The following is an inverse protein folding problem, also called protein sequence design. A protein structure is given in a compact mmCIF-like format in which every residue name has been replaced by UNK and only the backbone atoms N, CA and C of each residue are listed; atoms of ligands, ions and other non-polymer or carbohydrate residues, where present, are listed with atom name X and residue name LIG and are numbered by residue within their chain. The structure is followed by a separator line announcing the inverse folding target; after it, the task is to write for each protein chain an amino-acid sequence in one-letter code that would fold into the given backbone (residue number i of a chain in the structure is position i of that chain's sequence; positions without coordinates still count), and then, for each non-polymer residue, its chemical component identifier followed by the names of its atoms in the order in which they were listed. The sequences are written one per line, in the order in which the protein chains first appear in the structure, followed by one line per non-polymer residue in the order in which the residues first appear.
data_IF_232760897386
#
_entry.id   IF_232760897386
#
_cell.length_a   1.000
_cell.length_b   1.000
_cell.length_c   1.000
_cell.angle_alpha   90.00
_cell.angle_beta   90.00
_cell.angle_gamma   90.00
#
_symmetry.space_group_name_H-M   'P 1'
#
loop_
_entity.id
_entity.type
_entity.pdbx_description
1 polymer ?
#
# COMPACT_ATOMS: atom_id res chain seq x y z
N UNK A 1 4.13 6.27 16.68
CA UNK A 1 4.99 6.24 15.06
C UNK A 1 5.66 4.69 15.27
N UNK A 2 6.45 4.13 16.26
CA UNK A 2 7.19 2.79 16.26
C UNK A 2 6.07 1.90 15.93
N UNK A 3 4.99 1.97 16.63
CA UNK A 3 3.87 0.38 16.10
C UNK A 3 3.60 0.57 15.01
N UNK A 4 3.54 1.96 14.09
CA UNK A 4 2.90 1.78 13.18
C UNK A 4 4.17 1.06 11.77
N UNK A 5 5.81 1.45 12.54
CA UNK A 5 5.98 0.82 11.75
C UNK A 5 6.54 -0.46 11.95
N UNK A 6 6.50 -1.16 12.96
CA UNK A 6 6.63 -2.73 13.43
C UNK A 6 5.28 -3.59 12.66
N UNK A 7 4.38 -2.71 12.76
CA UNK A 7 2.79 -3.38 11.78
C UNK A 7 3.50 -3.49 10.39
N UNK A 8 4.00 -2.42 9.54
CA UNK A 8 4.26 -2.48 8.51
C UNK A 8 5.49 -3.63 7.85
N UNK A 9 6.18 -3.42 9.13
CA UNK A 9 7.76 -4.19 8.86
C UNK A 9 7.25 -5.82 9.68
N UNK A 10 6.10 -6.71 10.21
CA UNK A 10 5.55 -7.57 10.44
C UNK A 10 4.86 -7.94 8.95
N UNK A 11 3.85 -7.08 8.50
CA UNK A 11 3.25 -7.54 7.24
C UNK A 11 4.39 -7.81 6.03
N UNK A 12 5.48 -7.16 5.59
CA UNK A 12 6.41 -7.32 4.98
C UNK A 12 7.13 -8.73 4.55
N UNK A 13 7.53 -9.25 6.49
CA UNK A 13 8.04 -10.24 7.12
C UNK A 13 6.53 -11.03 6.40
N UNK A 14 5.64 -11.17 7.07
CA UNK A 14 4.60 -12.21 6.46
C UNK A 14 4.80 -12.74 5.05
N UNK A 15 4.71 -11.56 4.14
CA UNK A 15 4.69 -11.64 2.63
C UNK A 15 5.91 -12.18 1.92
N UNK A 16 6.91 -11.90 2.98
CA UNK A 16 8.13 -12.18 1.98
C UNK A 16 8.47 -13.53 2.64
N UNK A 17 7.97 -14.29 3.65
CA UNK A 17 8.24 -15.66 4.43
C UNK A 17 7.18 -16.61 3.84
N UNK A 18 6.31 -16.31 3.42
CA UNK A 18 4.79 -17.02 2.82
C UNK A 18 5.02 -17.68 1.62
N UNK A 19 6.26 -17.40 1.00
CA UNK A 19 6.58 -17.90 -0.72
C UNK A 19 5.37 -17.57 -1.90
N UNK A 20 3.75 -17.23 -1.27
CA UNK A 20 2.34 -17.64 -1.68
C UNK A 20 2.77 -16.07 -2.25
N UNK A 21 1.32 -16.73 -3.43
CA UNK A 21 0.60 -15.21 -4.10
C UNK A 21 -0.28 -14.41 -3.53
N UNK A 22 0.10 -13.10 -2.89
CA UNK A 22 -1.24 -12.64 -2.10
C UNK A 22 -1.39 -11.27 -2.45
N UNK A 23 -2.52 -10.89 -2.01
CA UNK A 23 -2.96 -9.15 -2.25
C UNK A 23 -3.14 -9.15 -0.72
N UNK A 24 -3.16 -7.36 -0.56
CA UNK A 24 -3.01 -6.95 0.50
C UNK A 24 -3.38 -5.72 0.41
N UNK A 25 -4.43 -5.53 0.69
CA UNK A 25 -6.04 -4.45 0.72
C UNK A 25 -6.18 -3.93 1.88
N UNK A 26 -6.44 -2.76 2.39
CA UNK A 26 -7.06 -1.92 3.50
C UNK A 26 -6.66 -0.72 3.62
N UNK A 27 -7.38 -0.22 4.64
CA UNK A 27 -6.65 1.11 5.13
C UNK A 27 -5.50 1.16 5.74
N UNK A 28 -4.45 1.63 4.75
CA UNK A 28 -3.00 1.57 5.56
C UNK A 28 -2.61 2.97 6.45
N UNK A 29 -3.62 3.99 6.17
CA UNK A 29 -3.57 5.51 7.12
C UNK A 29 -2.44 6.23 6.60
N UNK A 30 -1.54 6.19 5.30
CA UNK A 30 -0.28 6.15 5.05
C UNK A 30 -0.52 7.30 3.49
N UNK A 31 0.21 8.10 3.41
CA UNK A 31 0.10 9.07 2.18
C UNK A 31 1.39 8.60 1.40
N UNK A 32 1.24 8.11 -0.22
CA UNK A 32 2.03 8.01 -0.96
C UNK A 32 1.79 8.71 -2.80
N UNK A 33 3.06 8.88 -3.35
CA UNK A 33 2.64 9.23 -4.57
C UNK A 33 2.69 7.21 -5.42
N UNK A 34 2.80 6.55 -4.82
CA UNK A 34 2.56 5.08 -4.92
C UNK A 34 1.55 4.28 -5.36
N UNK A 35 0.68 5.16 -4.46
CA UNK A 35 -0.76 4.60 -4.54
C UNK A 35 -1.97 6.35 -5.00
N UNK A 36 -1.36 6.77 -5.88
CA UNK A 36 -1.73 8.06 -6.70
C UNK A 36 -2.45 9.23 -5.62
N UNK A 37 -1.89 9.25 -4.02
CA UNK A 37 -2.18 10.39 -3.41
C UNK A 37 -1.25 11.49 -3.77
N UNK A 38 -2.04 12.80 -3.47
CA UNK A 38 -0.97 13.98 -4.11
C UNK A 38 -0.19 14.37 -3.10
N UNK A 39 0.34 14.07 -1.89
CA UNK A 39 0.74 14.33 -1.02
C UNK A 39 1.71 12.78 -0.26
N UNK A 40 2.68 13.50 0.17
CA UNK A 40 3.62 11.95 0.83
C UNK A 40 3.58 12.21 2.14
N UNK A 41 3.77 11.09 3.23
CA UNK A 41 4.09 11.63 4.76
C UNK A 41 5.42 10.79 4.99
N UNK A 42 5.72 10.70 6.64
CA UNK A 42 7.06 10.17 6.70
C UNK A 42 6.28 8.20 6.97
N UNK A 43 5.72 7.80 6.51
CA UNK A 43 5.02 6.35 6.58
C UNK A 43 5.27 5.90 5.62
N UNK A 44 4.99 6.62 4.33
CA UNK A 44 5.74 6.31 3.03
C UNK A 44 6.88 5.75 3.20
N UNK A 45 7.80 6.48 3.50
CA UNK A 45 9.52 5.51 3.92
C UNK A 45 9.41 4.21 3.56
N UNK A 46 8.83 3.52 4.44
CA UNK A 46 8.67 1.89 4.76
C UNK A 46 7.99 1.36 3.84
N UNK A 47 6.84 1.68 3.65
CA UNK A 47 5.83 0.86 2.55
C UNK A 47 6.65 1.17 1.02
N UNK A 48 7.48 2.13 0.64
CA UNK A 48 8.06 2.42 -0.58
C UNK A 48 9.30 1.34 -0.41
N UNK A 49 10.08 1.05 0.60
CA UNK A 49 10.99 0.50 0.58
C UNK A 49 11.10 -0.89 0.42
N UNK A 50 9.89 -1.12 0.99
CA UNK A 50 9.11 -3.00 1.11
C UNK A 50 8.28 -3.16 -0.20
N UNK A 51 7.82 -2.10 -0.51
CA UNK A 51 7.05 -2.80 -2.13
C UNK A 51 8.10 -2.56 -3.09
N UNK A 52 9.04 -1.69 -2.91
CA UNK A 52 10.01 -2.07 -3.81
C UNK A 52 11.02 -3.67 -3.88
N UNK A 53 11.47 -3.91 -2.51
CA UNK A 53 11.79 -5.05 -2.39
C UNK A 53 11.53 -5.80 -2.70
N UNK A 54 10.28 -5.97 -2.25
CA UNK A 54 9.22 -7.55 -2.11
C UNK A 54 8.41 -7.12 -4.17
N UNK A 55 9.22 -5.72 -4.96
CA UNK A 55 8.10 -6.37 -6.11
C UNK A 55 6.90 -6.10 -6.13
N UNK A 56 6.23 -5.23 -4.86
CA UNK A 56 4.87 -5.23 -4.86
C UNK A 56 4.31 -4.65 -6.01
N UNK A 57 2.92 -4.75 -6.74
CA UNK A 57 2.52 -4.14 -7.93
C UNK A 57 1.29 -3.51 -6.98
N UNK A 58 1.48 -1.99 -7.26
CA UNK A 58 0.25 -1.18 -6.57
C UNK A 58 -1.08 -0.95 -7.69
N UNK A 59 -2.69 -1.20 -7.40
CA UNK A 59 -3.58 -1.11 -8.28
C UNK A 59 -4.03 -0.08 -8.30
N UNK A 60 -3.79 0.70 -7.31
CA UNK A 60 -4.58 2.08 -7.04
C UNK A 60 -4.68 3.00 -8.01
N UNK A 61 -5.52 2.91 -8.90
CA UNK A 61 -5.89 4.13 -10.26
C UNK A 61 -6.51 5.26 -10.41
N UNK A 62 -7.11 6.01 -10.96
CA UNK A 62 -8.18 7.43 -11.51
C UNK A 62 -7.44 8.21 -10.15
N UNK A 63 -7.05 8.58 -9.28
CA UNK A 63 -6.47 9.75 -8.63
C UNK A 63 -7.73 9.65 -7.80
N UNK A 64 -8.74 9.58 -7.62
CA UNK A 64 -9.59 10.10 -6.68
C UNK A 64 -9.59 9.90 -4.87
N UNK A 65 -10.09 10.50 -3.99
CA UNK A 65 -9.72 9.80 -2.80
C UNK A 65 -10.52 9.03 -2.21
N UNK A 66 -10.09 7.85 -1.60
CA UNK A 66 -10.62 6.68 -1.20
C UNK A 66 -11.05 6.94 0.24
N UNK A 67 -11.26 8.44 1.37
CA UNK A 67 -12.02 8.38 2.20
C UNK A 67 -11.96 10.17 2.09
N UNK A 68 -13.31 10.55 2.22
CA UNK A 68 -13.87 12.00 1.98
C UNK A 68 -14.96 12.52 3.17
N UNK A 69 -14.46 13.24 4.05
CA UNK A 69 -15.71 13.64 5.13
C UNK A 69 -15.13 15.31 5.21
N UNK A 70 -16.37 15.55 5.02
CA UNK A 70 -16.48 17.29 4.42
C UNK A 70 -15.29 17.59 3.11
N UNK A 71 -14.52 18.56 3.67
CA UNK A 71 -13.27 18.97 2.91
C UNK A 71 -12.21 18.18 2.97
N UNK A 72 -11.76 17.29 4.01
CA UNK A 72 -11.15 17.24 4.42
C UNK A 72 -11.36 15.42 3.63
N UNK A 73 -10.17 15.28 2.41
CA UNK A 73 -10.02 14.12 1.86
C UNK A 73 -8.90 13.53 1.35
N UNK A 74 -8.77 11.88 1.94
CA UNK A 74 -7.45 11.15 1.70
C UNK A 74 -7.43 9.95 0.74
N UNK A 75 -6.09 9.85 0.62
CA UNK A 75 -5.97 8.37 -0.49
C UNK A 75 -5.32 7.53 0.69
N UNK A 76 -6.04 6.80 1.39
CA UNK A 76 -5.11 6.05 2.24
C UNK A 76 -5.71 4.45 2.20
N UNK A 77 -6.73 3.98 1.64
CA UNK A 77 -7.16 2.46 1.20
C UNK A 77 -6.22 2.55 0.08
N UNK A 78 -5.47 1.39 -0.17
CA UNK A 78 -4.35 0.52 -1.39
C UNK A 78 -4.41 -0.67 -0.81
N UNK A 79 -4.40 -0.70 -2.45
CA UNK A 79 -4.49 -2.52 -3.15
C UNK A 79 -3.47 -2.74 -3.82
N UNK A 80 -2.23 -3.65 -2.84
CA UNK A 80 -1.25 -4.21 -3.74
C UNK A 80 -1.24 -5.64 -3.79
N UNK A 81 -0.47 -6.28 -4.45
CA UNK A 81 -0.71 -7.52 -5.12
C UNK A 81 1.14 -8.47 -5.55
N UNK A 82 1.21 -9.43 -5.20
CA UNK A 82 2.77 -10.06 -5.78
C UNK A 82 2.89 -10.03 -7.04
N UNK A 83 3.79 -10.16 -7.76
CA UNK A 83 3.70 -9.70 -9.59
C UNK A 83 3.22 -10.70 -10.14
N UNK A 84 3.20 -12.18 -9.21
CA UNK A 84 2.58 -13.12 -9.90
C UNK A 84 0.69 -12.86 -9.90
N UNK A 85 0.69 -12.23 -8.83
CA UNK A 85 -0.69 -11.96 -8.58
C UNK A 85 -1.38 -11.17 -9.85
N UNK A 86 -0.71 -10.35 -9.36
CA UNK A 86 -0.79 -8.73 -10.57
C UNK A 86 -1.74 -9.19 -11.65
N UNK A 87 -0.63 -10.15 -12.08
CA UNK A 87 -1.43 -10.56 -13.46
C UNK A 87 -2.89 -11.40 -14.05
N UNK A 88 -3.69 -11.70 -12.41
CA UNK A 88 -5.12 -12.07 -12.36
C UNK A 88 -5.72 -10.08 -11.73
N UNK A 89 -5.50 -9.58 -11.73
CA UNK A 89 -6.32 -8.72 -11.17
C UNK A 89 -6.81 -8.26 -12.38
N UNK A 90 -8.12 -7.58 -12.27
CA UNK A 90 -9.18 -6.95 -13.72
C UNK A 90 -9.67 -6.28 -12.79
N UNK A 91 -9.92 -4.76 -13.88
CA UNK A 91 -10.90 -4.01 -13.93
C UNK A 91 -12.38 -4.37 -14.10
#
# INVERSE_FOLDING_TARGET
MEEYIEKVDEIANHMRSSKREAVLAGDINAKSHLWASPTRDKKDDHWAEWIAELGLVCHNTGGRPTFVRGEANSFIDVTLSTPKMASRVTD
#
